data_IF_993947386741
#
_entry.id   IF_993947386741
#
_cell.length_a   1.000
_cell.length_b   1.000
_cell.length_c   1.000
_cell.angle_alpha   90.00
_cell.angle_beta   90.00
_cell.angle_gamma   90.00
#
_symmetry.space_group_name_H-M   'P 1'
#
loop_
_entity.id
_entity.type
_entity.pdbx_description
1 polymer ?
#
# COMPACT_ATOMS: atom_id res chain seq x y z
N UNK A 1 59.04 -30.20 -24.69
CA UNK A 1 57.66 -30.47 -24.67
C UNK A 1 56.75 -29.66 -23.73
N UNK A 2 55.45 -28.93 -24.66
CA UNK A 2 54.87 -27.76 -23.75
C UNK A 2 53.35 -28.12 -23.47
N UNK A 3 53.24 -27.88 -22.79
CA UNK A 3 51.74 -28.49 -22.73
C UNK A 3 50.96 -27.21 -22.36
N UNK A 4 50.00 -26.91 -23.62
CA UNK A 4 49.09 -25.48 -23.74
C UNK A 4 47.56 -26.49 -23.02
N UNK A 5 47.70 -25.52 -21.82
CA UNK A 5 46.30 -25.10 -20.84
C UNK A 5 45.51 -24.39 -21.76
N UNK A 6 44.42 -24.83 -22.31
CA UNK A 6 42.82 -24.68 -22.39
C UNK A 6 42.49 -23.73 -21.51
N UNK A 7 42.20 -22.83 -21.00
CA UNK A 7 41.09 -22.35 -20.14
C UNK A 7 39.76 -22.15 -21.10
N UNK A 8 38.84 -23.25 -20.82
CA UNK A 8 37.79 -23.31 -21.41
C UNK A 8 36.96 -22.01 -20.05
N UNK A 9 36.51 -20.87 -20.54
CA UNK A 9 35.66 -19.61 -20.02
C UNK A 9 34.51 -20.22 -20.53
N UNK A 10 33.65 -20.90 -19.80
CA UNK A 10 32.05 -21.00 -19.62
C UNK A 10 31.64 -19.77 -19.33
N UNK A 11 31.46 -18.93 -20.53
CA UNK A 11 30.38 -17.56 -20.93
C UNK A 11 29.04 -18.12 -20.58
N UNK A 12 28.74 -18.22 -18.47
CA UNK A 12 27.01 -18.53 -18.56
C UNK A 12 26.32 -16.96 -18.90
N UNK A 13 25.87 -17.60 -20.33
CA UNK A 13 24.55 -16.49 -20.62
C UNK A 13 23.97 -16.40 -19.69
N UNK A 14 23.79 -15.32 -19.17
CA UNK A 14 22.81 -14.92 -18.12
C UNK A 14 21.84 -14.47 -19.63
N UNK A 15 20.87 -15.60 -19.65
CA UNK A 15 19.82 -15.42 -20.31
C UNK A 15 18.49 -14.52 -19.29
N UNK A 16 18.61 -13.05 -19.68
CA UNK A 16 17.68 -11.78 -19.02
C UNK A 16 16.42 -12.56 -19.79
N UNK A 17 15.32 -13.30 -18.90
CA UNK A 17 14.41 -13.36 -19.83
C UNK A 17 13.51 -12.09 -19.60
N UNK A 18 12.47 -11.68 -20.65
CA UNK A 18 11.86 -10.03 -20.57
C UNK A 18 10.32 -10.57 -20.84
N UNK A 19 9.01 -10.60 -20.15
CA UNK A 19 8.36 -10.58 -20.39
C UNK A 19 7.55 -9.73 -19.97
N UNK A 20 6.79 -9.56 -20.88
CA UNK A 20 5.39 -8.10 -20.91
C UNK A 20 4.08 -8.63 -20.16
N UNK A 21 3.61 -7.82 -18.98
CA UNK A 21 2.80 -8.25 -17.91
C UNK A 21 1.93 -6.82 -18.47
N UNK A 22 0.87 -7.11 -18.87
CA UNK A 22 -0.36 -6.01 -18.81
C UNK A 22 -1.56 -6.05 -17.25
N UNK A 23 -1.85 -4.91 -16.89
CA UNK A 23 -2.93 -4.62 -16.10
C UNK A 23 -4.26 -4.98 -16.14
N UNK A 24 -4.64 -5.89 -14.80
CA UNK A 24 -5.82 -6.23 -15.10
C UNK A 24 -6.82 -5.83 -14.96
N UNK A 25 -6.86 -4.43 -14.15
CA UNK A 25 -8.08 -3.57 -13.52
C UNK A 25 -6.75 -2.19 -13.21
N UNK A 26 -7.70 -1.45 -12.41
CA UNK A 26 -7.10 0.33 -12.05
C UNK A 26 -7.72 0.25 -10.20
N UNK A 27 -7.30 0.42 -9.59
CA UNK A 27 -7.54 0.91 -8.19
C UNK A 27 -8.35 1.96 -8.12
N UNK A 28 -9.35 2.34 -7.30
CA UNK A 28 -9.94 3.09 -6.97
C UNK A 28 -9.70 3.37 -5.06
N UNK A 29 -9.21 4.40 -5.18
CA UNK A 29 -8.78 4.30 -3.33
C UNK A 29 -8.80 6.27 -2.52
N UNK A 30 -9.45 6.35 -1.54
CA UNK A 30 -9.69 7.16 -1.17
C UNK A 30 -8.31 7.93 -0.54
N UNK A 31 -7.00 7.23 -1.07
CA UNK A 31 -5.63 8.04 -0.61
C UNK A 31 -5.38 8.34 -2.38
N UNK A 32 -5.13 9.77 -2.46
CA UNK A 32 -4.69 10.41 -3.77
C UNK A 32 -3.12 10.42 -3.71
N UNK A 33 -2.56 10.47 -3.39
CA UNK A 33 -1.15 11.08 -2.72
C UNK A 33 -0.10 9.80 -1.67
N UNK A 34 0.86 10.20 -1.85
CA UNK A 34 1.51 8.99 -0.77
C UNK A 34 1.49 8.94 0.62
N UNK A 35 1.08 10.70 0.95
CA UNK A 35 1.47 11.06 2.04
C UNK A 35 -0.07 10.84 3.06
N UNK A 36 0.05 9.92 3.98
CA UNK A 36 -1.20 9.35 4.83
C UNK A 36 -1.36 8.18 4.34
N UNK A 37 -1.14 7.43 3.35
CA UNK A 37 -1.39 5.68 3.07
C UNK A 37 -0.89 4.83 4.22
N UNK A 38 -1.89 4.18 4.34
CA UNK A 38 -1.44 3.54 5.84
C UNK A 38 -0.07 2.34 4.95
N UNK A 39 1.03 2.10 5.73
CA UNK A 39 2.17 1.52 5.38
C UNK A 39 2.15 -0.22 5.22
N UNK A 40 0.79 -0.88 5.44
CA UNK A 40 0.73 -2.05 5.36
C UNK A 40 -1.08 -2.04 5.36
N UNK A 41 -1.82 -3.08 4.45
CA UNK A 41 -2.96 -3.38 4.63
C UNK A 41 -3.74 -3.41 6.11
N UNK A 42 -4.89 -3.69 6.23
CA UNK A 42 -5.29 -3.74 7.58
C UNK A 42 -5.00 -2.88 8.56
N UNK A 43 -4.12 -2.10 8.73
CA UNK A 43 -4.14 -0.81 9.51
C UNK A 43 -4.87 -0.17 9.69
N UNK A 44 -5.19 0.32 8.44
CA UNK A 44 -6.75 1.24 8.42
C UNK A 44 -8.11 0.16 7.72
N UNK A 45 -8.84 -0.20 8.42
CA UNK A 45 -9.86 -1.01 8.32
C UNK A 45 -10.95 0.12 7.98
N UNK A 46 -10.99 1.41 8.09
CA UNK A 46 -11.98 1.85 7.51
C UNK A 46 -11.97 2.24 6.02
N UNK A 47 -10.38 1.89 5.47
CA UNK A 47 -10.28 2.60 4.13
C UNK A 47 -10.45 1.34 2.63
N UNK A 48 -12.01 1.72 2.04
CA UNK A 48 -12.40 1.03 1.06
C UNK A 48 -11.78 1.13 0.05
N UNK A 49 -10.77 0.99 -0.79
CA UNK A 49 -10.69 0.79 -2.35
C UNK A 49 -11.62 -0.41 -3.08
N UNK A 50 -11.95 -0.02 -3.96
CA UNK A 50 -12.45 -0.37 -5.74
C UNK A 50 -11.37 -0.55 -6.50
N UNK A 51 -10.99 -1.98 -6.84
CA UNK A 51 -10.79 -2.83 -7.78
C UNK A 51 -11.61 -2.85 -9.34
N UNK A 52 -11.66 -2.07 -10.48
CA UNK A 52 -12.27 -1.61 -11.21
C UNK A 52 -11.38 -2.55 -12.68
N UNK A 53 -11.81 -4.36 -12.75
CA UNK A 53 -11.50 -4.48 -13.60
C UNK A 53 -11.45 -3.91 -15.55
N UNK A 54 -10.45 -4.48 -16.01
CA UNK A 54 -10.79 -3.74 -17.76
C UNK A 54 -11.55 -4.48 -18.54
N UNK A 55 -12.26 -4.12 -19.41
CA UNK A 55 -13.17 -4.16 -19.97
C UNK A 55 -13.54 -6.06 -20.31
N UNK A 56 -12.13 -6.39 -20.84
CA UNK A 56 -12.12 -8.26 -21.29
C UNK A 56 -12.15 -8.82 -20.37
N UNK A 57 -12.45 -8.49 -18.75
CA UNK A 57 -12.96 -9.30 -17.97
C UNK A 57 -14.49 -8.76 -17.50
N UNK A 58 -15.10 -10.44 -17.43
CA UNK A 58 -16.52 -10.78 -17.08
C UNK A 58 -16.62 -10.87 -15.88
N UNK A 59 -17.97 -11.37 -15.58
CA UNK A 59 -18.13 -12.06 -14.26
C UNK A 59 -17.23 -13.77 -13.98
N UNK A 60 -17.23 -14.12 -15.16
CA UNK A 60 -17.11 -15.10 -15.32
C UNK A 60 -15.41 -15.46 -14.77
N UNK A 61 -14.37 -14.42 -14.79
CA UNK A 61 -13.26 -14.00 -13.95
C UNK A 61 -13.09 -14.15 -12.66
N UNK A 62 -14.38 -13.72 -12.33
CA UNK A 62 -14.35 -14.00 -10.33
C UNK A 62 -15.58 -15.01 -9.52
N UNK A 63 -15.82 -15.56 -10.74
CA UNK A 63 -16.66 -16.22 -10.36
C UNK A 63 -16.24 -17.28 -9.34
N UNK A 64 -16.63 -17.51 -8.01
CA UNK A 64 -16.71 -18.05 -6.48
C UNK A 64 -15.00 -17.40 -5.85
N UNK A 65 -15.15 -16.29 -6.26
CA UNK A 65 -14.33 -15.53 -5.57
C UNK A 65 -14.80 -14.74 -4.11
N UNK A 66 -16.29 -14.63 -4.17
CA UNK A 66 -17.12 -14.50 -3.02
C UNK A 66 -17.03 -15.24 -1.75
N UNK A 67 -16.23 -16.45 -2.22
CA UNK A 67 -16.03 -17.69 -1.30
C UNK A 67 -15.36 -17.33 -0.22
N UNK A 68 -13.91 -16.19 -0.68
CA UNK A 68 -13.23 -16.17 -0.05
C UNK A 68 -13.50 -14.54 0.90
N UNK A 69 -12.58 -14.92 1.96
CA UNK A 69 -12.37 -13.73 2.96
C UNK A 69 -11.76 -12.60 2.66
N UNK A 70 -10.11 -13.31 2.18
CA UNK A 70 -9.27 -12.29 1.85
C UNK A 70 -8.25 -12.73 0.11
N UNK A 71 -7.78 -11.68 -0.33
CA UNK A 71 -7.21 -12.33 -1.51
C UNK A 71 -5.86 -11.12 -1.78
N UNK A 72 -4.94 -12.27 -2.28
CA UNK A 72 -3.95 -11.73 -2.70
C UNK A 72 -3.84 -10.47 -3.56
N UNK A 73 -3.32 -9.45 -3.80
CA UNK A 73 -3.41 -8.34 -4.66
C UNK A 73 -2.13 -7.94 -5.35
N UNK A 74 -1.81 -8.07 -6.74
CA UNK A 74 -0.34 -7.92 -7.28
C UNK A 74 -0.63 -6.48 -7.97
N UNK A 75 0.35 -5.53 -7.35
CA UNK A 75 0.05 -4.37 -8.46
C UNK A 75 1.49 -4.05 -8.58
N UNK A 76 1.53 -2.51 -9.29
CA UNK A 76 2.42 -1.66 -9.93
C UNK A 76 2.69 -0.57 -8.64
N UNK A 77 3.85 -0.18 -8.52
CA UNK A 77 4.26 0.74 -7.64
C UNK A 77 4.13 2.18 -8.74
N UNK A 78 3.29 2.12 -9.54
CA UNK A 78 3.35 3.51 -10.59
C UNK A 78 3.95 4.79 -10.22
N UNK A 79 3.38 4.88 -8.96
CA UNK A 79 4.09 6.10 -8.83
C UNK A 79 5.53 6.78 -8.49
N UNK A 80 6.30 5.10 -8.40
CA UNK A 80 7.54 5.19 -7.56
C UNK A 80 8.56 4.33 -9.36
N UNK A 81 7.72 4.43 -10.12
CA UNK A 81 8.71 4.32 -11.66
C UNK A 81 10.29 5.10 -12.20
N UNK A 82 9.51 6.37 -12.07
CA UNK A 82 10.54 7.90 -12.50
C UNK A 82 12.04 7.41 -11.23
N UNK A 83 11.50 7.45 -9.98
CA UNK A 83 12.42 7.23 -9.03
C UNK A 83 12.96 5.99 -9.42
N UNK A 84 13.54 5.13 -9.87
CA UNK A 84 14.07 3.71 -10.48
C UNK A 84 14.17 2.87 -9.32
N UNK A 85 14.96 1.81 -9.11
CA UNK A 85 15.25 0.58 -7.56
C UNK A 85 16.68 1.21 -7.19
N UNK A 86 16.69 0.52 -5.93
CA UNK A 86 18.11 0.88 -5.16
C UNK A 86 18.52 -0.53 -4.82
N UNK A 87 19.45 -0.76 -4.37
CA UNK A 87 20.18 -1.90 -3.83
C UNK A 87 19.70 -2.35 -2.29
N UNK A 88 19.67 -0.85 -1.79
CA UNK A 88 19.72 -0.22 -0.17
C UNK A 88 18.68 0.97 -0.10
N UNK A 89 17.56 0.27 0.86
CA UNK A 89 16.83 1.51 1.25
C UNK A 89 16.52 1.65 2.95
N UNK A 90 16.07 2.97 3.17
CA UNK A 90 15.86 2.89 4.59
C UNK A 90 15.05 2.80 5.11
N UNK A 91 14.24 1.67 5.74
CA UNK A 91 13.16 1.49 6.59
C UNK A 91 12.32 2.70 7.68
N UNK A 92 11.39 2.84 7.27
CA UNK A 92 10.99 4.03 8.65
C UNK A 92 11.22 3.13 9.62
N UNK A 93 10.68 1.95 9.87
CA UNK A 93 10.78 1.39 11.27
C UNK A 93 11.92 0.96 11.60
N UNK A 94 13.15 1.43 11.29
CA UNK A 94 14.46 1.41 11.87
C UNK A 94 14.78 3.35 11.78
N UNK A 95 13.88 3.89 11.64
CA UNK A 95 14.21 5.43 12.00
C UNK A 95 14.77 6.19 11.00
N UNK A 96 14.50 5.34 9.94
CA UNK A 96 14.89 6.10 8.57
C UNK A 96 17.06 6.26 8.45
N UNK A 97 17.49 5.23 9.37
CA UNK A 97 19.11 5.61 9.59
C UNK A 97 19.70 4.61 9.21
N UNK A 98 19.50 3.21 9.29
CA UNK A 98 19.99 2.04 9.31
C UNK A 98 19.58 1.36 7.47
N UNK A 99 20.33 1.18 6.38
CA UNK A 99 20.18 0.83 5.30
C UNK A 99 19.52 -1.11 5.56
N UNK A 100 18.93 -1.31 4.60
CA UNK A 100 18.26 -2.54 4.67
C UNK A 100 17.93 -3.20 3.11
N UNK A 101 18.62 -4.06 3.00
CA UNK A 101 18.62 -4.84 1.51
C UNK A 101 17.03 -4.43 0.77
N UNK A 102 16.98 -3.76 -0.49
CA UNK A 102 15.93 -4.17 -0.97
C UNK A 102 14.40 -4.96 -0.74
N UNK A 103 15.03 -6.26 -1.13
CA UNK A 103 14.77 -7.89 -0.45
C UNK A 103 14.24 -7.96 0.47
N UNK A 104 14.78 -7.52 1.68
CA UNK A 104 14.17 -7.68 3.04
C UNK A 104 13.24 -6.36 3.23
N UNK A 105 12.98 -5.93 2.50
CA UNK A 105 11.70 -4.76 2.59
C UNK A 105 10.51 -4.97 1.75
N UNK A 106 9.83 -4.46 1.88
CA UNK A 106 8.30 -3.98 1.15
C UNK A 106 8.52 -2.81 0.64
N UNK A 107 9.65 -2.01 0.21
CA UNK A 107 9.78 -0.72 -0.62
C UNK A 107 9.85 -0.82 -1.96
N UNK A 108 8.46 0.23 -2.39
CA UNK A 108 8.75 0.76 -4.02
C UNK A 108 9.55 0.56 -4.79
N UNK A 109 11.27 1.02 -4.31
CA UNK A 109 12.40 1.09 -4.68
C UNK A 109 12.75 -0.38 -5.15
N UNK A 110 11.50 -1.54 -6.01
CA UNK A 110 12.42 -2.52 -6.58
C UNK A 110 12.61 -2.69 -7.79
N UNK A 111 13.57 -4.23 -7.99
CA UNK A 111 13.44 -3.77 -9.18
C UNK A 111 12.58 -3.93 -10.41
N UNK A 112 11.33 -4.34 -10.30
CA UNK A 112 10.30 -4.43 -10.95
C UNK A 112 9.15 -3.57 -10.79
N UNK A 113 9.46 -3.10 -9.60
CA UNK A 113 8.22 -2.20 -8.85
C UNK A 113 6.82 -2.72 -8.12
N UNK A 114 7.02 -3.74 -8.70
CA UNK A 114 5.80 -5.00 -8.29
C UNK A 114 5.52 -5.08 -6.55
N UNK A 115 4.32 -4.46 -6.10
CA UNK A 115 3.49 -4.82 -4.77
C UNK A 115 3.28 -5.87 -4.45
N UNK A 116 2.80 -6.34 -3.35
CA UNK A 116 1.93 -6.99 -3.44
C UNK A 116 0.78 -6.70 -1.70
N UNK A 117 -0.20 -6.83 -1.61
CA UNK A 117 -1.37 -6.76 -0.43
C UNK A 117 -2.27 -7.46 0.13
N UNK A 118 -2.22 -8.28 0.94
CA UNK A 118 -3.58 -8.87 1.17
C UNK A 118 -4.24 -8.20 1.95
N UNK A 119 -5.77 -7.78 1.14
CA UNK A 119 -6.55 -7.19 1.17
C UNK A 119 -7.93 -7.59 1.55
N UNK A 120 -8.93 -7.82 2.43
CA UNK A 120 -9.98 -8.23 2.74
C UNK A 120 -10.66 -8.18 1.69
N UNK A 121 -12.15 -9.16 1.32
CA UNK A 121 -12.72 -8.63 0.11
C UNK A 121 -14.05 -8.79 1.04
N UNK A 122 -14.88 -7.95 0.05
CA UNK A 122 -16.31 -7.15 0.55
C UNK A 122 -16.89 -7.81 0.23
N UNK A 123 -17.17 -7.47 -0.98
CA UNK A 123 -17.98 -8.17 -2.12
C UNK A 123 -17.72 -8.14 -3.70
N UNK A 124 -18.08 -8.68 -4.79
CA UNK A 124 -17.80 -8.42 -6.01
C UNK A 124 -19.10 -7.74 -6.76
N UNK A 125 -19.30 -6.90 -7.47
CA UNK A 125 -20.31 -6.87 -8.03
C UNK A 125 -20.02 -6.25 -9.78
N UNK A 126 -20.82 -5.53 -10.35
CA UNK A 126 -21.13 -5.54 -11.63
C UNK A 126 -21.61 -4.12 -11.98
N UNK A 127 -20.86 -3.16 -12.27
CA UNK A 127 -21.77 -1.87 -12.71
C UNK A 127 -21.40 -1.19 -14.02
N UNK A 128 -22.35 -1.21 -14.53
CA UNK A 128 -22.55 -0.50 -16.34
C UNK A 128 -21.62 -1.48 -17.04
N UNK A 129 -21.73 -3.09 -16.70
CA UNK A 129 -20.77 -3.93 -17.26
C UNK A 129 -19.45 -4.20 -17.07
N UNK A 130 -18.87 -3.10 -16.07
CA UNK A 130 -17.34 -3.65 -15.18
C UNK A 130 -17.62 -4.16 -14.00
N UNK A 131 -16.72 -5.14 -14.14
CA UNK A 131 -16.50 -5.72 -12.68
C UNK A 131 -15.87 -5.32 -11.50
N UNK A 132 -15.97 -4.52 -10.72
CA UNK A 132 -15.42 -4.01 -9.28
C UNK A 132 -15.76 -5.10 -8.06
N UNK A 133 -14.43 -5.08 -7.56
CA UNK A 133 -14.21 -5.95 -6.46
C UNK A 133 -13.56 -4.68 -5.07
N UNK A 134 -14.81 -4.98 -4.36
CA UNK A 134 -14.64 -3.89 -3.00
C UNK A 134 -13.87 -4.29 -2.22
N UNK A 135 -12.84 -3.57 -1.69
CA UNK A 135 -12.07 -4.43 -0.50
C UNK A 135 -12.04 -3.43 0.70
N UNK A 136 -11.89 -4.22 1.98
CA UNK A 136 -11.59 -3.37 2.98
C UNK A 136 -9.93 -3.06 3.67
N UNK A 137 -9.24 -2.38 3.75
CA UNK A 137 -8.36 -2.29 4.73
C UNK A 137 -7.04 -1.92 3.46
N UNK A 138 -7.69 -1.23 2.53
CA UNK A 138 -6.94 -0.59 1.50
C UNK A 138 -5.24 -0.08 2.15
N UNK A 139 -4.43 -0.14 1.56
CA UNK A 139 -2.94 0.50 1.07
C UNK A 139 -2.23 0.90 -0.08
N UNK A 140 -3.37 1.04 -1.10
CA UNK A 140 -3.14 1.16 -2.34
C UNK A 140 -3.52 2.62 -2.46
N UNK A 141 -2.45 3.00 -3.04
CA UNK A 141 -2.48 4.83 -3.84
C UNK A 141 -4.18 4.33 -5.25
N UNK A 142 -4.62 5.63 -5.07
CA UNK A 142 -5.59 5.92 -6.49
C UNK A 142 -5.05 5.77 -7.24
N UNK A 143 -5.11 5.12 -8.86
CA UNK A 143 -4.77 4.93 -9.98
C UNK A 143 -4.20 3.53 -10.05
N UNK A 144 -3.77 3.13 -8.83
CA UNK A 144 -2.68 1.78 -9.04
C UNK A 144 -3.06 0.87 -9.83
N UNK A 145 -2.39 0.43 -11.30
CA UNK A 145 -2.66 -0.87 -11.70
C UNK A 145 -2.82 -1.80 -11.08
N UNK A 146 -3.58 -3.25 -11.30
CA UNK A 146 -3.73 -3.84 -10.34
C UNK A 146 -3.02 -5.41 -11.64
N UNK A 147 -1.88 -6.14 -11.06
CA UNK A 147 -1.34 -7.05 -12.23
C UNK A 147 -1.94 -8.20 -12.07
N UNK A 148 -2.40 -8.68 -11.00
CA UNK A 148 -3.16 -9.86 -10.26
C UNK A 148 -3.81 -10.20 -8.96
N UNK A 149 -4.77 -11.24 -8.98
CA UNK A 149 -5.67 -11.34 -8.13
C UNK A 149 -5.34 -12.91 -7.58
N UNK A 150 -4.98 -13.23 -6.61
CA UNK A 150 -5.43 -14.97 -6.11
C UNK A 150 -5.98 -15.10 -5.00
N UNK A 151 -6.77 -15.75 -4.72
CA UNK A 151 -7.68 -16.29 -3.13
C UNK A 151 -6.73 -16.48 -2.43
N UNK A 152 -6.44 -15.81 -1.17
CA UNK A 152 -6.02 -16.51 0.18
C UNK A 152 -5.99 -17.40 0.86
N UNK A 153 -5.55 -18.87 1.10
CA UNK A 153 -5.53 -19.42 1.68
C UNK A 153 -5.09 -20.25 2.72
N UNK A 154 -5.67 -19.71 4.37
CA UNK A 154 -5.46 -19.91 5.33
C UNK A 154 -4.49 -21.05 6.02
N UNK A 155 -4.88 -22.46 5.43
CA UNK A 155 -3.94 -23.20 5.91
C UNK A 155 -2.91 -23.38 5.77
N UNK A 156 -2.24 -23.03 4.58
CA UNK A 156 -0.88 -23.53 3.84
C UNK A 156 -0.08 -22.30 3.50
N UNK A 157 -0.72 -20.92 4.00
CA UNK A 157 -0.23 -19.27 4.26
C UNK A 157 -0.27 -18.78 5.19
N UNK A 158 -1.29 -19.34 6.50
CA UNK A 158 -0.63 -18.27 7.35
C UNK A 158 0.45 -19.16 8.38
N UNK A 159 1.44 -18.27 8.75
CA UNK A 159 2.38 -18.66 9.51
C UNK A 159 2.87 -17.66 10.76
N UNK A 160 2.19 -17.58 11.81
CA UNK A 160 1.75 -16.82 13.15
C UNK A 160 3.26 -16.77 13.59
N UNK A 161 3.78 -17.90 13.86
CA UNK A 161 5.11 -17.66 14.61
C UNK A 161 6.48 -17.71 13.89
N UNK A 162 6.21 -17.16 12.27
CA UNK A 162 7.20 -17.43 12.00
C UNK A 162 8.32 -15.87 12.23
N UNK A 163 9.56 -15.85 11.73
CA UNK A 163 10.20 -14.78 12.27
C UNK A 163 10.24 -13.81 11.36
N UNK A 164 9.61 -12.32 11.96
CA UNK A 164 9.21 -10.85 10.82
C UNK A 164 10.92 -10.74 10.90
N UNK A 165 11.92 -10.94 11.03
CA UNK A 165 13.19 -9.65 11.12
C UNK A 165 12.97 -8.65 11.94
N UNK A 166 13.08 -7.22 11.37
CA UNK A 166 13.47 -6.55 12.07
C UNK A 166 11.85 -5.82 12.71
N UNK A 167 11.04 -6.66 12.33
CA UNK A 167 8.96 -6.16 12.30
C UNK A 167 9.20 -6.76 13.88
N UNK A 168 8.72 -6.02 14.61
CA UNK A 168 8.50 -6.47 15.86
C UNK A 168 7.07 -6.41 16.10
N UNK A 169 6.03 -6.41 15.59
CA UNK A 169 4.61 -6.16 15.66
C UNK A 169 3.91 -5.10 14.95
N UNK A 170 2.48 -4.58 15.22
CA UNK A 170 1.72 -3.62 14.91
C UNK A 170 2.60 -2.40 15.42
N UNK A 171 2.25 -0.82 14.03
CA UNK A 171 2.86 0.05 15.15
C UNK A 171 1.93 0.71 15.97
N UNK A 172 2.26 1.68 17.06
CA UNK A 172 1.71 2.21 18.12
C UNK A 172 0.33 3.06 17.58
N UNK A 173 -0.24 3.27 18.01
CA UNK A 173 -1.10 4.53 17.41
C UNK A 173 -0.88 5.50 18.40
N UNK A 174 -1.19 6.78 17.80
CA UNK A 174 -1.49 8.09 17.98
C UNK A 174 -3.05 8.20 18.55
N UNK A 175 -3.02 8.96 19.69
CA UNK A 175 -4.23 9.52 19.89
C UNK A 175 -4.59 10.54 18.95
N UNK A 176 -6.20 10.72 18.60
CA UNK A 176 -6.53 11.62 18.14
C UNK A 176 -7.51 12.48 18.31
N UNK A 177 -7.51 13.93 18.44
CA UNK A 177 -8.05 15.10 19.01
C UNK A 177 -8.37 15.90 18.04
N UNK A 178 -9.74 16.33 18.05
CA UNK A 178 -10.55 17.09 16.92
C UNK A 178 -10.52 18.33 17.31
N UNK A 179 -10.17 19.54 17.06
CA UNK A 179 -10.72 20.69 17.28
C UNK A 179 -12.04 21.82 16.71
N UNK A 180 -13.22 21.42 18.00
CA UNK A 180 -13.99 21.91 17.23
C UNK A 180 -14.64 22.83 16.47
N UNK A 181 -14.22 23.45 16.22
CA UNK A 181 -14.53 24.63 15.40
C UNK A 181 -14.05 24.64 14.25
N UNK A 182 -13.68 23.73 13.40
CA UNK A 182 -13.04 23.44 12.13
C UNK A 182 -14.08 22.17 11.49
N UNK A 183 -14.63 21.48 11.76
CA UNK A 183 -15.15 20.63 11.74
C UNK A 183 -16.13 20.69 10.50
N UNK A 184 -16.22 20.03 9.01
CA UNK A 184 -17.25 20.48 7.68
C UNK A 184 -18.20 19.99 8.77
N UNK A 185 -19.75 20.35 7.85
CA UNK A 185 -21.03 20.21 8.14
C UNK A 185 -21.90 19.15 7.25
N UNK A 186 -20.71 18.59 5.86
CA UNK A 186 -20.90 17.41 5.73
C UNK A 186 -19.90 15.92 5.81
N UNK A 187 -18.94 16.26 6.75
CA UNK A 187 -18.07 15.31 6.83
C UNK A 187 -19.06 13.84 7.85
N UNK A 188 -19.30 12.96 7.07
CA UNK A 188 -19.68 11.19 7.22
C UNK A 188 -18.99 10.64 8.53
N UNK A 189 -19.94 10.20 8.83
CA UNK A 189 -18.86 8.89 10.03
C UNK A 189 -17.76 8.46 9.40
N UNK A 190 -18.29 7.39 7.96
CA UNK A 190 -17.46 7.07 7.43
C UNK A 190 -15.93 7.63 7.35
N UNK A 191 -15.91 8.93 6.65
CA UNK A 191 -14.77 9.93 6.27
C UNK A 191 -14.21 10.21 7.73
N UNK A 192 -15.20 10.26 8.93
CA UNK A 192 -14.58 10.89 9.87
C UNK A 192 -13.57 9.60 10.76
N UNK A 193 -13.98 8.49 10.30
CA UNK A 193 -13.18 6.52 11.20
C UNK A 193 -12.35 6.86 10.11
N UNK A 194 -12.14 7.19 8.83
CA UNK A 194 -11.16 7.26 7.89
C UNK A 194 -9.74 7.89 8.03
N UNK A 195 -10.29 9.69 8.25
CA UNK A 195 -9.68 10.03 8.69
C UNK A 195 -8.60 9.96 10.11
N UNK A 196 -9.23 9.85 11.24
CA UNK A 196 -9.06 9.21 12.63
C UNK A 196 -7.99 8.20 12.10
N UNK A 197 -8.63 6.93 12.05
CA UNK A 197 -7.63 5.45 11.36
C UNK A 197 -6.46 5.64 10.62
N UNK A 198 -6.29 6.48 9.56
CA UNK A 198 -5.24 7.06 9.02
C UNK A 198 -3.61 8.01 9.95
N UNK A 199 -4.49 8.78 10.16
CA UNK A 199 -3.81 9.92 11.17
C UNK A 199 -2.92 9.46 12.00
N UNK A 200 -3.72 7.81 13.24
CA UNK A 200 -3.37 7.67 13.94
C UNK A 200 -2.25 6.79 13.83
N UNK A 201 -2.09 6.30 12.60
CA UNK A 201 -0.90 5.25 11.98
C UNK A 201 0.39 6.45 11.92
N UNK A 202 0.68 7.56 12.80
CA UNK A 202 1.80 8.22 12.23
C UNK A 202 1.86 8.58 10.95
N UNK A 203 1.61 9.58 10.12
CA UNK A 203 2.07 9.77 8.65
C UNK A 203 3.49 10.29 8.73
N UNK A 204 4.09 10.42 9.09
CA UNK A 204 5.43 11.35 9.67
C UNK A 204 6.50 10.52 8.88
N UNK A 205 7.48 10.97 8.18
CA UNK A 205 8.92 10.59 8.23
C UNK A 205 9.42 10.08 9.37
N UNK A 206 9.77 8.98 9.93
CA UNK A 206 10.59 8.46 11.10
C UNK A 206 11.55 9.31 11.68
N UNK A 207 12.37 10.21 10.93
CA UNK A 207 13.42 11.09 11.79
C UNK A 207 12.39 11.85 12.26
N UNK A 208 11.20 12.94 11.35
CA UNK A 208 11.17 13.55 11.94
C UNK A 208 9.76 13.88 12.64
N UNK A 209 10.61 15.06 13.81
CA UNK A 209 9.72 15.21 15.40
C UNK A 209 9.90 16.69 15.64
N UNK A 210 8.97 17.76 14.70
CA UNK A 210 8.98 18.72 14.75
C UNK A 210 7.33 19.08 15.17
N UNK A 211 7.15 19.81 16.37
CA UNK A 211 5.74 19.34 17.42
C UNK A 211 4.80 20.72 16.54
N UNK A 212 5.95 21.59 16.35
CA UNK A 212 4.35 22.88 16.13
C UNK A 212 4.96 22.84 13.95
N UNK A 213 5.42 21.82 13.62
CA UNK A 213 4.49 21.63 12.32
C UNK A 213 3.21 21.42 12.16
N UNK A 214 2.60 22.15 11.23
CA UNK A 214 1.57 21.68 10.33
C UNK A 214 1.68 21.10 9.19
N UNK A 215 1.53 19.44 9.25
CA UNK A 215 0.99 18.73 7.90
C UNK A 215 -0.58 18.80 7.60
N UNK A 216 -0.36 18.44 6.01
CA UNK A 216 -1.79 18.42 5.06
C UNK A 216 -1.45 17.09 4.45
N UNK A 217 -2.51 16.53 4.44
CA UNK A 217 -3.08 15.39 3.78
C UNK A 217 -3.97 15.46 2.90
N UNK A 218 -4.31 14.81 1.82
CA UNK A 218 -6.24 14.50 1.32
C UNK A 218 -6.16 13.20 1.56
N UNK A 219 -7.31 12.95 1.71
CA UNK A 219 -7.88 11.56 2.32
C UNK A 219 -9.54 11.53 1.85
N UNK A 220 -10.00 10.71 1.59
CA UNK A 220 -11.01 10.88 0.50
C UNK A 220 -11.75 11.85 0.13
N UNK A 221 -11.31 13.18 -0.80
CA UNK A 221 -11.84 14.03 -1.29
C UNK A 221 -11.66 15.15 -0.48
N UNK A 222 -10.86 15.30 1.06
CA UNK A 222 -10.69 16.20 1.90
C UNK A 222 -9.06 16.60 2.11
N UNK A 223 -9.05 18.05 1.82
CA UNK A 223 -7.60 18.43 2.85
C UNK A 223 -8.03 18.37 4.10
N UNK A 224 -7.14 17.38 4.95
CA UNK A 224 -6.67 17.30 6.38
C UNK A 224 -5.69 18.35 6.72
N UNK A 225 -5.84 19.28 7.58
CA UNK A 225 -4.42 20.02 8.43
C UNK A 225 -4.23 19.25 9.62
N UNK A 226 -3.22 19.36 10.29
CA UNK A 226 -3.03 18.40 11.28
C UNK A 226 -1.45 18.98 12.09
N UNK A 227 -1.47 18.64 13.40
CA UNK A 227 0.32 18.57 14.02
C UNK A 227 0.07 17.48 14.81
N UNK A 228 1.38 17.17 15.12
CA UNK A 228 1.15 15.69 16.08
C UNK A 228 2.29 16.61 17.58
N UNK A 229 1.78 16.41 18.44
CA UNK A 229 2.69 16.56 19.53
C UNK A 229 2.48 14.88 20.24
N UNK A 230 4.11 14.30 20.63
CA UNK A 230 4.51 13.84 21.19
C UNK A 230 3.42 12.61 20.81
N UNK A 231 2.50 11.94 21.13
CA UNK A 231 1.73 10.83 20.50
C UNK A 231 -0.06 11.05 20.66
N UNK A 232 -0.05 12.38 20.37
CA UNK A 232 -1.50 12.98 20.21
C UNK A 232 -1.04 13.75 18.64
N UNK A 233 -2.07 13.04 17.74
CA UNK A 233 -2.73 13.89 16.76
C UNK A 233 -3.68 14.81 16.77
N UNK A 234 -3.10 16.69 16.42
CA UNK A 234 -4.52 17.15 17.04
C UNK A 234 -4.98 17.85 15.10
N UNK A 235 -5.71 17.18 15.07
CA UNK A 235 -6.73 18.13 13.51
C UNK A 235 -7.47 19.45 13.76
N UNK A 236 -6.46 20.41 13.23
CA UNK A 236 -6.67 21.92 13.02
C UNK A 236 -7.71 22.30 12.20
N UNK A 237 -8.06 21.55 10.78
CA UNK A 237 -8.65 21.44 9.79
C UNK A 237 -9.07 20.68 9.14
N UNK A 238 -10.62 20.57 8.82
CA UNK A 238 -10.89 19.55 7.42
C UNK A 238 -11.52 20.35 6.27
N UNK A 239 -11.45 20.13 5.12
CA UNK A 239 -12.04 21.07 4.32
C UNK A 239 -12.34 20.04 2.91
N UNK A 240 -13.48 20.06 2.45
CA UNK A 240 -14.04 19.21 1.05
C UNK A 240 -13.14 19.85 -0.42
N UNK A 241 -12.97 19.28 -0.51
CA UNK A 241 -12.43 19.65 -2.18
C UNK A 241 -13.11 19.40 -3.06
N UNK A 242 -14.39 19.03 -3.43
CA UNK A 242 -15.68 18.74 -3.56
C UNK A 242 -16.55 19.91 -3.95
#
# INVERSE_FOLDING_TARGET
MWINVTILFFQAAFFIMQHLIHSIGIVSSPYTQKFGIPRQPQLVPAAKICITLNPEFSLDSVRGLDGFEYIWVQFLFHDALAEGWAEMVRPPRLGGKKKMGVFATRSPHRPNHIGLSLLQLDYVDNINGRVKIWCNGGDLLDGTPVLDIKPYIPFIEAKPDAKAGFVSGAPELLNITWLPENLPAKLSIEHRQLIEQSLAQDPRPAYQNLPERIYGTTIAGFEVKFRIEDKHVVILSVVSLN
#
